data_IF_855192086032
#
_entry.id   IF_855192086032
#
_cell.length_a   1.000
_cell.length_b   1.000
_cell.length_c   1.000
_cell.angle_alpha   90.00
_cell.angle_beta   90.00
_cell.angle_gamma   90.00
#
_symmetry.space_group_name_H-M   'P 1'
#
loop_
_entity.id
_entity.type
_entity.pdbx_description
1 polymer ?
#
# COMPACT_ATOMS: atom_id res chain seq x y z
N UNK A 1 -4.37 14.39 -11.56
CA UNK A 1 -3.70 13.54 -9.87
C UNK A 1 -4.49 14.07 -8.83
N UNK A 2 -4.75 15.36 -8.94
CA UNK A 2 -5.91 15.57 -7.57
C UNK A 2 -7.18 14.61 -7.98
N UNK A 3 -8.03 15.02 -8.98
CA UNK A 3 -9.35 14.27 -9.04
C UNK A 3 -9.17 12.93 -8.63
N UNK A 4 -8.21 12.06 -8.79
CA UNK A 4 -8.06 10.63 -8.53
C UNK A 4 -7.52 10.25 -7.38
N UNK A 5 -6.78 11.47 -6.37
CA UNK A 5 -6.62 11.70 -4.77
C UNK A 5 -8.21 11.84 -4.33
N UNK A 6 -8.53 12.49 -4.67
CA UNK A 6 -10.02 12.86 -4.39
C UNK A 6 -11.23 11.72 -4.03
N UNK A 7 -11.03 10.65 -5.23
CA UNK A 7 -11.57 9.23 -5.22
C UNK A 7 -10.96 8.42 -3.94
N UNK A 8 -10.11 8.73 -3.48
CA UNK A 8 -9.75 8.06 -2.39
C UNK A 8 -8.33 7.18 -2.84
N UNK A 9 -7.45 6.79 -1.81
CA UNK A 9 -6.58 5.66 -2.49
C UNK A 9 -6.12 4.52 -1.39
N UNK A 10 -5.73 3.21 -1.71
CA UNK A 10 -5.40 2.23 -0.89
C UNK A 10 -4.05 2.04 -0.97
N UNK A 11 -3.18 1.99 0.28
CA UNK A 11 -2.00 1.43 0.32
C UNK A 11 -2.11 0.22 0.63
N UNK A 12 -1.27 -0.77 0.19
CA UNK A 12 -1.23 -1.90 0.51
C UNK A 12 0.09 -2.54 0.65
N UNK A 13 -0.05 -2.78 1.81
CA UNK A 13 1.18 -3.13 2.36
C UNK A 13 1.40 -4.74 2.53
N UNK A 14 3.27 -4.75 2.42
CA UNK A 14 3.45 -6.12 2.47
C UNK A 14 4.27 -6.28 3.30
N UNK A 15 4.95 -7.91 4.05
CA UNK A 15 5.46 -8.04 5.18
C UNK A 15 6.97 -7.84 4.93
N UNK A 16 7.30 -7.46 3.76
CA UNK A 16 8.84 -6.78 3.41
C UNK A 16 9.19 -5.45 4.32
N UNK A 17 10.43 -4.62 3.83
CA UNK A 17 11.02 -3.25 4.33
C UNK A 17 10.09 -2.13 3.78
N UNK A 18 9.26 -2.24 2.50
CA UNK A 18 8.11 -1.57 1.75
C UNK A 18 7.22 -1.47 2.37
N UNK A 19 6.86 -2.53 3.41
CA UNK A 19 5.65 -2.57 4.06
C UNK A 19 5.72 -1.32 5.24
N UNK A 20 6.81 -0.62 5.71
CA UNK A 20 6.98 0.44 6.49
C UNK A 20 7.13 1.44 6.12
N UNK A 21 7.42 1.58 5.30
CA UNK A 21 7.48 3.05 3.98
C UNK A 21 5.92 3.21 3.76
N UNK A 22 5.26 2.04 3.02
CA UNK A 22 4.07 2.08 3.02
C UNK A 22 3.31 2.46 4.00
N UNK A 23 3.36 2.41 5.31
CA UNK A 23 2.80 2.93 6.80
C UNK A 23 3.01 4.11 6.47
N UNK A 24 4.15 4.67 6.63
CA UNK A 24 4.15 5.79 6.59
C UNK A 24 3.87 6.99 5.86
N UNK A 25 4.38 6.36 4.45
CA UNK A 25 2.98 6.92 3.15
C UNK A 25 1.85 7.28 3.39
N UNK A 26 1.02 6.33 3.83
CA UNK A 26 -0.43 6.36 4.74
C UNK A 26 -0.44 7.40 5.63
N UNK A 27 -0.33 7.82 6.47
CA UNK A 27 0.07 8.46 7.33
C UNK A 27 -0.13 9.66 7.03
N UNK A 28 1.23 10.04 6.44
CA UNK A 28 1.68 11.49 5.43
C UNK A 28 0.25 11.72 4.71
N UNK A 29 -0.47 10.58 3.76
CA UNK A 29 -1.32 11.19 2.57
C UNK A 29 -2.22 11.62 3.59
N UNK A 30 -2.92 10.99 4.82
CA UNK A 30 -3.66 11.11 5.57
C UNK A 30 -3.94 12.59 6.37
N UNK A 31 -3.03 13.04 6.70
CA UNK A 31 -2.59 14.00 7.22
C UNK A 31 -2.48 15.20 6.65
N UNK A 32 -2.64 15.06 5.42
CA UNK A 32 -2.70 15.82 4.39
C UNK A 32 -4.42 16.28 3.73
N UNK A 33 -4.96 15.53 4.47
CA UNK A 33 -6.57 14.93 3.73
C UNK A 33 -7.05 14.18 2.93
N UNK A 34 -5.79 13.62 2.77
CA UNK A 34 -6.68 12.91 1.74
C UNK A 34 -7.23 11.71 2.48
N UNK A 35 -8.17 11.02 1.49
CA UNK A 35 -9.14 9.48 1.88
C UNK A 35 -7.87 8.37 1.79
N UNK A 36 -7.20 7.88 3.04
CA UNK A 36 -6.31 6.69 3.04
C UNK A 36 -7.39 5.32 3.07
N UNK A 37 -7.55 4.85 3.00
CA UNK A 37 -7.48 2.99 2.98
C UNK A 37 -6.02 2.69 3.31
N UNK A 38 -5.74 1.34 4.21
CA UNK A 38 -4.80 0.47 4.08
C UNK A 38 -5.17 -1.13 4.10
N UNK A 39 -4.25 -1.62 3.11
CA UNK A 39 -4.87 -2.97 3.25
C UNK A 39 -3.46 -3.73 3.19
N UNK A 40 -3.32 -5.04 4.01
CA UNK A 40 -2.41 -5.83 4.39
C UNK A 40 -2.59 -7.04 3.79
N UNK A 41 -2.29 -8.02 2.47
CA UNK A 41 -3.01 -9.42 2.29
C UNK A 41 -1.85 -10.11 3.19
N UNK A 42 -0.99 -9.05 3.71
CA UNK A 42 -0.06 -10.52 4.20
C UNK A 42 -0.17 -10.35 5.98
N UNK A 43 0.04 -11.38 6.79
CA UNK A 43 0.23 -11.27 8.28
C UNK A 43 1.85 -10.96 8.11
N UNK A 44 1.50 -9.56 8.94
CA UNK A 44 2.69 -8.33 9.05
C UNK A 44 3.43 -8.46 10.44
N UNK A 45 5.09 -9.30 10.08
CA UNK A 45 5.68 -9.62 11.27
C UNK A 45 6.24 -8.94 12.06
N UNK A 46 6.93 -7.61 11.07
CA UNK A 46 7.80 -6.99 11.36
C UNK A 46 7.82 -5.80 12.51
N UNK A 47 8.41 -5.72 14.02
CA UNK A 47 7.93 -5.27 15.01
C UNK A 47 7.47 -3.40 14.32
N UNK A 48 8.79 -2.70 13.71
CA UNK A 48 8.80 -1.76 13.38
C UNK A 48 7.16 -1.54 11.86
N UNK A 49 6.58 -2.07 11.52
CA UNK A 49 5.99 -2.36 10.59
C UNK A 49 4.41 -2.27 11.57
N UNK A 50 4.47 -3.02 12.48
CA UNK A 50 3.48 -3.57 13.39
C UNK A 50 2.97 -1.91 14.13
N UNK A 51 3.72 -1.26 14.52
CA UNK A 51 3.77 0.02 15.52
C UNK A 51 3.37 0.87 14.80
N UNK A 52 3.92 0.72 13.13
CA UNK A 52 3.11 1.80 12.29
C UNK A 52 1.55 2.17 12.03
N UNK A 53 1.24 0.16 11.78
CA UNK A 53 0.31 0.38 11.83
C UNK A 53 -1.15 0.65 12.42
N UNK A 54 -0.46 0.51 14.21
CA UNK A 54 -0.90 0.88 15.06
C UNK A 54 -1.60 2.02 15.51
N UNK A 55 -0.18 3.08 14.79
CA UNK A 55 -0.26 3.86 14.89
C UNK A 55 -1.38 5.16 14.13
N UNK A 56 -1.42 4.33 12.59
CA UNK A 56 -2.28 4.84 11.92
C UNK A 56 -3.68 4.42 12.30
N UNK A 57 -3.56 3.24 12.62
CA UNK A 57 -5.23 3.10 13.34
C UNK A 57 -6.02 4.03 13.94
N UNK A 58 -4.48 4.76 14.99
CA UNK A 58 -5.19 5.33 15.98
C UNK A 58 -5.29 6.84 15.52
N UNK A 59 -5.01 7.20 14.11
CA UNK A 59 -5.06 8.23 13.41
C UNK A 59 -6.83 8.36 13.05
N UNK A 60 -7.18 7.00 12.50
CA UNK A 60 -8.85 6.90 12.17
C UNK A 60 -8.30 6.18 10.79
N UNK A 61 -7.42 6.14 9.89
CA UNK A 61 -7.49 5.51 9.31
C UNK A 61 -7.76 4.31 8.94
N UNK A 62 -8.68 3.59 8.10
CA UNK A 62 -9.50 2.71 7.70
C UNK A 62 -8.75 1.63 6.97
N UNK A 63 -8.23 0.38 8.05
CA UNK A 63 -7.62 -0.55 7.66
C UNK A 63 -8.81 -1.92 7.09
N UNK A 64 -8.77 -2.12 5.76
CA UNK A 64 -9.27 -2.95 5.31
C UNK A 64 -9.25 -4.66 5.96
N UNK A 65 -10.36 -5.34 6.00
CA UNK A 65 -10.46 -6.59 6.05
C UNK A 65 -10.58 -7.46 4.64
N UNK A 66 -10.88 -7.02 3.49
CA UNK A 66 -10.73 -7.53 2.76
C UNK A 66 -10.33 -6.83 1.25
N UNK A 67 -9.87 -7.00 0.15
CA UNK A 67 -9.22 -7.05 -1.18
C UNK A 67 -10.02 -5.63 -1.13
N UNK A 68 -9.31 -4.39 -1.43
CA UNK A 68 -10.31 -3.49 -2.22
C UNK A 68 -10.40 -3.55 -3.74
N UNK A 69 -11.44 -3.47 -4.18
CA UNK A 69 -12.32 -3.69 -5.44
C UNK A 69 -11.43 -3.04 -6.69
N UNK A 70 -11.03 -3.70 -7.65
CA UNK A 70 -10.22 -2.97 -8.71
C UNK A 70 -11.06 -1.86 -9.71
N UNK A 71 -12.44 -2.14 -9.52
CA UNK A 71 -12.89 -1.38 -10.20
C UNK A 71 -13.51 -0.16 -9.73
N UNK A 72 -13.43 0.47 -8.58
CA UNK A 72 -13.27 1.53 -8.09
C UNK A 72 -12.29 2.57 -8.59
N UNK A 73 -12.48 3.52 -8.38
CA UNK A 73 -11.71 4.86 -9.07
C UNK A 73 -10.72 4.94 -8.10
N UNK A 74 -9.76 4.32 -7.46
CA UNK A 74 -9.06 4.56 -6.62
C UNK A 74 -7.46 3.99 -6.93
N UNK A 75 -6.69 5.23 -6.30
CA UNK A 75 -5.10 4.98 -6.73
C UNK A 75 -4.92 3.92 -5.58
N UNK A 76 -4.30 2.84 -6.21
CA UNK A 76 -3.32 1.86 -5.28
C UNK A 76 -1.78 2.41 -4.95
N UNK A 77 -1.48 2.28 -3.79
CA UNK A 77 -0.05 2.18 -3.51
C UNK A 77 0.55 0.93 -3.03
N UNK A 78 1.48 0.17 -4.36
CA UNK A 78 2.01 -0.54 -3.98
C UNK A 78 3.06 -0.59 -2.99
N UNK A 79 2.86 -1.13 -1.76
CA UNK A 79 4.31 -1.22 -1.04
C UNK A 79 4.44 -2.85 -0.77
N UNK A 80 3.94 -3.85 -1.21
CA UNK A 80 3.92 -4.83 -1.31
C UNK A 80 5.58 -5.32 -2.01
N UNK A 81 5.43 -5.56 -3.30
CA UNK A 81 6.60 -5.54 -4.11
C UNK A 81 8.03 -5.52 -3.88
N UNK A 82 8.44 -3.31 -3.85
CA UNK A 82 8.73 -2.91 -4.01
C UNK A 82 10.10 -3.60 -5.26
N UNK A 83 11.59 -2.82 -4.92
CA UNK A 83 12.23 -3.22 -6.39
C UNK A 83 12.80 -4.88 -6.16
N UNK A 84 12.66 -5.18 -6.70
CA UNK A 84 13.85 -6.56 -6.64
C UNK A 84 13.59 -7.24 -5.86
N UNK A 85 12.01 -7.70 -5.54
CA UNK A 85 12.20 -8.33 -4.65
C UNK A 85 11.24 -9.36 -5.09
N UNK A 86 11.09 -9.52 -4.87
CA UNK A 86 9.99 -10.46 -4.87
C UNK A 86 9.43 -10.97 -5.47
N UNK A 87 9.63 -11.86 -5.57
CA UNK A 87 9.15 -12.85 -6.24
C UNK A 87 8.23 -13.34 -4.85
N UNK A 88 6.91 -12.69 -5.38
CA UNK A 88 5.96 -13.40 -4.73
C UNK A 88 5.54 -14.70 -5.29
N UNK A 89 5.20 -15.54 -4.11
CA UNK A 89 4.33 -16.59 -4.89
C UNK A 89 3.24 -16.68 -4.65
N UNK A 90 2.33 -15.33 -4.45
CA UNK A 90 0.76 -15.50 -4.22
C UNK A 90 0.28 -14.88 -5.62
N UNK A 91 -0.10 -15.42 -6.14
CA UNK A 91 -0.81 -15.40 -7.62
C UNK A 91 -2.21 -14.80 -7.37
N UNK A 92 -2.75 -14.83 -6.53
CA UNK A 92 -4.02 -14.38 -6.05
C UNK A 92 -4.02 -12.78 -6.42
N UNK A 93 -2.72 -12.01 -5.55
CA UNK A 93 -2.35 -11.14 -5.28
C UNK A 93 -1.87 -10.23 -6.97
N UNK A 94 -0.93 -11.21 -7.66
CA UNK A 94 -0.30 -10.69 -8.69
C UNK A 94 -1.99 -10.78 -9.83
N UNK A 95 -2.69 -11.66 -9.70
CA UNK A 95 -3.81 -11.63 -10.02
C UNK A 95 -4.53 -10.31 -10.31
N UNK A 96 -4.66 -10.01 -8.91
CA UNK A 96 -5.39 -9.05 -8.73
C UNK A 96 -5.01 -7.42 -8.76
N UNK A 97 -3.51 -7.27 -9.06
CA UNK A 97 -2.99 -6.16 -9.61
C UNK A 97 -2.80 -6.30 -10.92
N UNK A 98 -3.15 -7.39 -11.26
CA UNK A 98 -3.15 -7.37 -12.86
C UNK A 98 -4.58 -6.82 -12.97
N UNK A 99 -5.72 -7.27 -12.61
CA UNK A 99 -6.88 -6.87 -12.67
C UNK A 99 -7.16 -5.27 -12.50
N UNK A 100 -6.65 -4.59 -11.47
CA UNK A 100 -6.51 -3.72 -11.51
C UNK A 100 -5.89 -2.57 -12.99
N UNK A 101 -4.98 -3.18 -13.09
CA UNK A 101 -3.89 -2.18 -14.18
C UNK A 101 -4.41 -2.07 -16.06
N UNK A 102 -5.86 -3.14 -15.51
CA UNK A 102 -6.52 -3.52 -17.13
C UNK A 102 -7.88 -2.43 -17.05
N UNK A 103 -7.92 -1.36 -15.79
CA UNK A 103 -9.05 -0.80 -15.45
C UNK A 103 -8.61 0.21 -15.65
N UNK A 104 -9.67 1.27 -15.99
CA UNK A 104 -9.16 2.67 -16.51
C UNK A 104 -9.67 3.77 -15.04
N UNK A 105 -10.18 2.78 -13.90
CA UNK A 105 -10.47 3.43 -12.59
C UNK A 105 -9.55 3.70 -11.92
N UNK A 106 -8.75 4.60 -12.12
CA UNK A 106 -7.18 4.83 -11.19
C UNK A 106 -6.08 3.86 -11.69
N UNK A 107 -5.21 4.02 -10.79
CA UNK A 107 -3.80 3.71 -11.53
C UNK A 107 -2.90 2.91 -10.10
N UNK A 108 -2.19 1.96 -10.38
CA UNK A 108 -1.19 1.22 -9.21
C UNK A 108 -0.20 2.01 -9.35
N UNK A 109 0.64 2.55 -8.25
CA UNK A 109 1.77 3.00 -8.34
C UNK A 109 2.68 2.28 -7.37
N UNK A 110 4.07 1.98 -7.29
CA UNK A 110 4.74 1.29 -6.82
C UNK A 110 6.03 2.03 -5.69
N UNK A 111 5.94 1.70 -4.76
CA UNK A 111 7.44 1.90 -4.14
C UNK A 111 8.19 1.70 -4.24
N UNK A 112 9.28 2.32 -4.50
CA UNK A 112 10.74 1.72 -5.20
C UNK A 112 11.82 2.16 -4.44
N UNK A 113 12.05 1.90 -3.12
CA UNK A 113 13.31 2.91 -2.40
C UNK A 113 14.18 2.56 -2.69
N UNK A 114 15.55 2.31 -3.29
CA UNK A 114 16.42 1.86 -3.20
C UNK A 114 17.10 1.53 -2.24
N UNK A 115 17.72 0.29 -1.91
CA UNK A 115 18.52 -0.25 -0.63
C UNK A 115 19.56 0.73 -0.73
N UNK A 116 20.24 0.91 -1.28
CA UNK A 116 21.47 2.44 -1.21
C UNK A 116 21.43 3.39 -0.46
N UNK A 117 19.80 3.52 -0.69
CA UNK A 117 19.75 4.91 0.13
C UNK A 117 19.17 4.44 1.67
N UNK A 118 19.29 3.20 1.48
CA UNK A 118 18.36 2.69 3.14
C UNK A 118 19.66 1.53 3.73
N UNK A 119 20.67 2.06 3.63
CA UNK A 119 21.36 0.30 4.14
C UNK A 119 21.09 -0.36 5.52
N UNK A 120 20.09 -0.13 6.33
CA UNK A 120 19.65 -0.72 7.42
C UNK A 120 18.59 -1.82 6.49
N UNK A 121 17.87 -1.47 5.69
CA UNK A 121 17.06 -2.18 4.91
C UNK A 121 17.15 -3.53 4.45
#
# INVERSE_FOLDING_TARGET
MKNLLKSGLVVIIGPGHNGGDGAVIARELFLKGYIVSVWCPFQIRKTLTIKHLSYITSLGINILSNAPDPEKNELWIDAVFGNNQTRSTDSNLIELFNEKSKTNKGKIVSIDIPTGLNPNS
#
